data_IF_934191878196
#
_entry.id   IF_934191878196
#
_cell.length_a   1.000
_cell.length_b   1.000
_cell.length_c   1.000
_cell.angle_alpha   90.00
_cell.angle_beta   90.00
_cell.angle_gamma   90.00
#
_symmetry.space_group_name_H-M   'P 1'
#
loop_
_entity.id
_entity.type
_entity.pdbx_description
1 polymer ?
#
# COMPACT_ATOMS: atom_id res chain seq x y z
N UNK A 1 -35.20 -101.72 37.78
CA UNK A 1 -35.87 -103.53 37.73
C UNK A 1 -35.87 -104.10 38.95
N UNK A 2 -36.92 -104.12 39.58
CA UNK A 2 -36.73 -104.37 40.88
C UNK A 2 -36.91 -106.27 40.86
N UNK A 3 -36.26 -107.51 40.88
CA UNK A 3 -36.44 -108.62 40.97
C UNK A 3 -37.72 -108.81 41.66
N UNK A 4 -38.50 -110.10 41.12
CA UNK A 4 -39.66 -110.53 41.31
C UNK A 4 -39.46 -111.60 42.28
N UNK A 5 -39.81 -111.33 43.22
CA UNK A 5 -39.90 -112.87 44.49
C UNK A 5 -39.95 -113.88 43.91
N UNK A 6 -39.48 -115.20 44.13
CA UNK A 6 -39.71 -116.34 43.43
C UNK A 6 -40.72 -117.20 43.86
N UNK A 7 -41.58 -116.88 45.11
CA UNK A 7 -42.34 -116.97 45.88
C UNK A 7 -42.49 -116.89 47.24
N UNK A 8 -44.42 -116.61 47.00
CA UNK A 8 -44.89 -115.84 48.56
C UNK A 8 -45.21 -116.87 49.91
N UNK A 9 -45.03 -116.49 50.79
CA UNK A 9 -45.56 -117.52 51.76
C UNK A 9 -46.53 -117.63 52.51
N UNK A 10 -47.31 -116.61 51.69
CA UNK A 10 -48.94 -116.57 52.01
C UNK A 10 -49.61 -115.95 50.98
N UNK A 11 -50.66 -115.67 50.70
CA UNK A 11 -51.73 -114.75 49.91
C UNK A 11 -51.55 -113.53 50.17
N UNK A 12 -51.75 -113.18 51.53
CA UNK A 12 -52.16 -112.24 51.95
C UNK A 12 -50.70 -110.98 51.77
N UNK A 13 -49.49 -112.29 52.04
CA UNK A 13 -47.91 -111.49 51.88
C UNK A 13 -47.72 -110.97 50.45
N UNK A 14 -48.25 -112.20 49.25
CA UNK A 14 -48.61 -111.61 48.09
C UNK A 14 -49.29 -109.98 47.78
N UNK A 15 -50.51 -110.03 48.10
CA UNK A 15 -51.57 -109.15 48.07
C UNK A 15 -50.85 -107.67 48.75
N UNK A 16 -50.06 -107.86 50.01
CA UNK A 16 -49.37 -106.64 50.40
C UNK A 16 -47.70 -106.30 49.37
N UNK A 17 -47.22 -106.99 49.03
CA UNK A 17 -46.11 -106.60 48.13
C UNK A 17 -46.54 -105.79 46.73
N UNK A 18 -47.41 -106.74 46.34
CA UNK A 18 -48.37 -106.05 45.26
C UNK A 18 -49.10 -104.85 45.13
N UNK A 19 -49.64 -104.54 46.61
CA UNK A 19 -49.96 -103.17 46.45
C UNK A 19 -48.99 -102.34 47.06
N UNK A 20 -48.00 -102.47 48.10
CA UNK A 20 -46.72 -101.83 48.06
C UNK A 20 -46.12 -101.34 46.61
N UNK A 21 -45.66 -102.16 45.93
CA UNK A 21 -45.22 -102.07 44.52
C UNK A 21 -45.86 -101.37 43.78
N UNK A 22 -47.39 -101.51 43.72
CA UNK A 22 -48.39 -100.54 43.27
C UNK A 22 -48.51 -98.98 43.65
N UNK A 23 -48.03 -98.60 45.31
CA UNK A 23 -48.16 -97.47 45.71
C UNK A 23 -47.24 -96.76 45.12
N UNK A 24 -45.72 -97.98 45.31
CA UNK A 24 -44.62 -97.20 45.13
C UNK A 24 -44.29 -96.74 43.73
N UNK A 25 -44.75 -97.54 42.47
CA UNK A 25 -44.97 -96.87 41.33
C UNK A 25 -45.86 -95.63 41.25
N UNK A 26 -47.04 -95.52 41.70
CA UNK A 26 -47.63 -94.55 41.99
C UNK A 26 -47.00 -93.29 42.31
N UNK A 27 -46.64 -93.19 43.44
CA UNK A 27 -45.38 -92.32 44.22
C UNK A 27 -44.29 -91.95 43.14
N UNK A 28 -43.41 -92.70 42.52
CA UNK A 28 -42.99 -92.80 41.53
C UNK A 28 -43.06 -91.70 40.31
N UNK A 29 -44.49 -92.32 39.59
CA UNK A 29 -45.21 -92.03 38.73
C UNK A 29 -45.43 -90.27 38.83
N UNK A 30 -45.97 -90.02 40.26
CA UNK A 30 -46.20 -88.87 40.75
C UNK A 30 -45.23 -87.57 40.73
N UNK A 31 -44.17 -88.28 41.59
CA UNK A 31 -42.80 -87.55 41.63
C UNK A 31 -42.25 -87.27 40.20
N UNK A 32 -41.81 -88.20 39.43
CA UNK A 32 -41.74 -87.94 37.89
C UNK A 32 -42.52 -86.94 37.01
N UNK A 33 -43.83 -86.95 37.55
CA UNK A 33 -44.66 -86.08 36.50
C UNK A 33 -44.50 -84.78 37.24
N UNK A 34 -44.20 -84.36 38.47
CA UNK A 34 -43.87 -82.78 39.35
C UNK A 34 -42.96 -82.60 38.76
N UNK A 35 -41.90 -83.71 38.44
CA UNK A 35 -40.45 -83.13 37.97
C UNK A 35 -40.55 -82.70 36.59
N UNK A 36 -41.41 -83.43 35.53
CA UNK A 36 -41.76 -83.11 34.09
C UNK A 36 -42.23 -81.74 34.63
N UNK A 37 -43.33 -81.29 35.34
CA UNK A 37 -43.97 -79.82 35.19
C UNK A 37 -42.93 -78.91 35.50
N UNK A 38 -42.34 -78.80 36.41
CA UNK A 38 -41.42 -78.22 37.44
C UNK A 38 -40.30 -77.79 36.02
N UNK A 39 -39.70 -78.62 35.13
CA UNK A 39 -39.01 -78.51 33.79
C UNK A 39 -39.17 -77.49 32.87
N UNK A 40 -40.70 -77.96 32.57
CA UNK A 40 -41.58 -77.06 31.89
C UNK A 40 -41.56 -75.44 31.67
N UNK A 41 -41.97 -75.89 33.93
CA UNK A 41 -41.95 -74.71 33.71
C UNK A 41 -40.86 -73.36 33.79
N UNK A 42 -39.81 -73.86 34.39
CA UNK A 42 -38.29 -73.03 34.28
C UNK A 42 -37.64 -73.52 33.05
N UNK A 43 -38.09 -74.08 31.90
CA UNK A 43 -38.01 -73.64 30.19
C UNK A 43 -38.68 -72.49 30.25
N UNK A 44 -39.80 -72.32 30.20
CA UNK A 44 -40.90 -71.33 30.00
C UNK A 44 -40.31 -69.95 30.55
N UNK A 45 -40.17 -70.20 31.96
CA UNK A 45 -39.24 -68.59 32.92
C UNK A 45 -38.09 -68.63 31.78
N UNK A 46 -37.48 -69.37 31.77
CA UNK A 46 -36.29 -69.12 30.71
C UNK A 46 -35.88 -68.67 29.32
N UNK A 47 -36.97 -69.42 28.41
CA UNK A 47 -37.54 -68.71 26.69
C UNK A 47 -37.85 -67.22 27.49
N UNK A 48 -39.03 -67.04 28.24
CA UNK A 48 -39.48 -65.27 28.53
C UNK A 48 -38.29 -64.44 28.34
N UNK A 49 -37.01 -65.15 30.03
CA UNK A 49 -35.84 -64.20 30.08
C UNK A 49 -35.34 -64.16 28.76
N UNK A 50 -35.09 -64.90 27.99
CA UNK A 50 -34.07 -64.99 26.49
C UNK A 50 -34.82 -63.94 26.15
N UNK A 51 -36.21 -63.74 25.69
CA UNK A 51 -36.89 -63.11 24.70
C UNK A 51 -37.09 -61.61 25.49
N UNK A 52 -36.99 -61.18 26.64
CA UNK A 52 -36.98 -60.15 26.96
C UNK A 52 -35.71 -59.60 26.83
N UNK A 53 -34.54 -59.89 26.92
CA UNK A 53 -33.09 -59.65 27.11
C UNK A 53 -32.94 -59.31 25.63
N UNK A 54 -33.53 -60.19 24.30
CA UNK A 54 -33.69 -60.15 22.79
C UNK A 54 -34.26 -58.93 22.77
N UNK A 55 -35.53 -58.75 22.93
CA UNK A 55 -36.47 -57.49 22.78
C UNK A 55 -35.22 -56.63 23.12
N UNK A 56 -34.58 -56.32 24.52
CA UNK A 56 -34.05 -54.86 25.09
C UNK A 56 -32.65 -54.92 24.10
N UNK A 57 -32.26 -56.38 23.87
CA UNK A 57 -31.09 -55.80 22.82
C UNK A 57 -31.21 -55.10 21.20
N UNK A 58 -32.32 -55.74 20.41
CA UNK A 58 -33.24 -55.15 19.54
C UNK A 58 -33.76 -53.14 19.38
N UNK A 59 -34.14 -53.92 20.73
CA UNK A 59 -34.44 -51.96 20.88
C UNK A 59 -33.03 -51.10 21.07
N UNK A 60 -31.84 -51.78 21.81
CA UNK A 60 -30.67 -50.90 21.73
C UNK A 60 -30.45 -50.59 20.04
N UNK A 61 -30.26 -51.89 19.42
CA UNK A 61 -29.80 -51.58 17.88
C UNK A 61 -30.61 -51.03 17.15
N UNK A 62 -31.32 -50.53 17.34
CA UNK A 62 -32.85 -49.72 16.81
C UNK A 62 -32.54 -48.30 17.03
N UNK A 63 -32.24 -48.18 18.65
CA UNK A 63 -31.68 -46.54 18.91
C UNK A 63 -30.55 -46.42 18.14
N UNK A 64 -29.38 -47.31 18.83
CA UNK A 64 -28.20 -46.87 17.93
C UNK A 64 -27.89 -46.37 16.55
N UNK A 65 -29.13 -46.93 15.89
CA UNK A 65 -29.42 -47.09 14.20
C UNK A 65 -29.74 -45.80 13.79
N UNK A 66 -31.08 -45.36 14.35
CA UNK A 66 -31.31 -44.33 14.28
C UNK A 66 -29.96 -42.85 14.55
N UNK A 67 -29.40 -43.24 15.90
CA UNK A 67 -28.74 -42.50 16.71
C UNK A 67 -27.79 -42.11 15.22
N UNK A 68 -26.98 -43.25 15.23
CA UNK A 68 -25.98 -42.85 13.77
C UNK A 68 -26.47 -42.32 12.47
N UNK A 69 -27.75 -42.72 11.93
CA UNK A 69 -28.34 -42.04 11.12
C UNK A 69 -28.29 -40.30 11.18
N UNK A 70 -28.77 -39.89 12.18
CA UNK A 70 -28.70 -38.82 12.77
C UNK A 70 -27.16 -38.11 12.78
N UNK A 71 -26.40 -38.46 13.36
CA UNK A 71 -25.10 -37.95 13.54
C UNK A 71 -24.52 -37.96 12.01
N UNK A 72 -24.59 -39.26 11.00
CA UNK A 72 -24.19 -39.10 9.60
C UNK A 72 -24.97 -37.90 8.65
N UNK A 73 -26.34 -37.22 9.42
CA UNK A 73 -26.91 -36.73 8.87
C UNK A 73 -26.45 -35.25 9.07
N UNK A 74 -25.88 -35.15 10.29
CA UNK A 74 -25.57 -33.51 10.93
C UNK A 74 -23.99 -33.17 10.17
N UNK A 75 -22.71 -34.79 10.01
CA UNK A 75 -21.48 -34.46 9.43
C UNK A 75 -22.06 -34.31 8.17
N UNK A 76 -23.03 -34.61 7.25
CA UNK A 76 -23.11 -34.03 6.07
C UNK A 76 -23.74 -32.74 5.44
N UNK A 77 -24.35 -32.25 6.39
CA UNK A 77 -24.33 -30.86 6.71
C UNK A 77 -23.51 -29.95 7.06
N UNK A 78 -22.55 -30.51 7.93
CA UNK A 78 -21.43 -30.03 8.26
C UNK A 78 -19.97 -29.67 7.17
N UNK A 79 -20.43 -30.85 6.32
CA UNK A 79 -19.50 -30.86 5.35
C UNK A 79 -20.15 -29.89 4.11
N UNK A 80 -21.13 -29.96 3.84
CA UNK A 80 -21.55 -29.19 2.94
C UNK A 80 -21.60 -27.17 3.13
N UNK A 81 -21.88 -27.43 4.45
CA UNK A 81 -21.33 -26.15 4.89
C UNK A 81 -20.23 -25.37 4.83
N UNK A 82 -19.18 -26.29 4.75
CA UNK A 82 -18.08 -25.86 4.75
C UNK A 82 -17.46 -25.92 3.82
N UNK A 83 -17.81 -26.46 2.81
CA UNK A 83 -17.41 -26.33 1.78
C UNK A 83 -17.77 -25.36 0.50
N UNK A 84 -19.67 -25.06 0.77
CA UNK A 84 -20.05 -23.68 0.59
C UNK A 84 -18.92 -22.48 0.80
N UNK A 85 -19.11 -22.47 2.31
CA UNK A 85 -17.97 -21.18 2.75
C UNK A 85 -16.94 -21.39 1.92
N UNK A 86 -16.30 -22.77 1.66
CA UNK A 86 -14.81 -22.68 1.03
C UNK A 86 -14.90 -21.83 -0.08
N UNK A 87 -15.70 -22.49 -1.05
CA UNK A 87 -16.22 -21.87 -2.22
C UNK A 87 -16.24 -20.33 -2.43
N UNK A 88 -17.06 -19.80 -1.53
CA UNK A 88 -17.26 -18.35 -1.32
C UNK A 88 -16.04 -17.90 -0.99
N UNK A 89 -15.24 -17.86 0.02
CA UNK A 89 -14.26 -17.81 0.39
C UNK A 89 -12.91 -17.71 -1.06
N UNK A 90 -12.93 -18.89 -1.84
CA UNK A 90 -12.11 -18.88 -2.91
C UNK A 90 -12.95 -18.17 -4.27
N UNK A 91 -13.76 -17.77 -4.02
CA UNK A 91 -14.27 -16.89 -5.50
C UNK A 91 -14.37 -15.11 -4.76
N UNK A 92 -14.40 -15.29 -3.55
CA UNK A 92 -13.87 -13.78 -2.68
C UNK A 92 -12.25 -13.78 -2.82
N UNK A 93 -11.89 -14.28 -2.87
CA UNK A 93 -10.17 -14.11 -3.02
C UNK A 93 -9.64 -14.08 -4.10
N UNK A 94 -10.22 -14.83 -5.56
CA UNK A 94 -10.13 -14.62 -6.83
C UNK A 94 -10.91 -12.87 -7.15
N UNK A 95 -11.80 -12.64 -6.53
CA UNK A 95 -13.01 -11.38 -7.04
C UNK A 95 -11.15 -10.13 -6.14
N UNK A 96 -11.01 -10.54 -5.20
CA UNK A 96 -9.74 -9.26 -4.96
C UNK A 96 -8.62 -9.75 -5.30
N UNK A 97 -7.67 -10.96 -6.07
CA UNK A 97 -6.63 -10.95 -6.61
C UNK A 97 -7.04 -9.81 -8.13
N UNK A 98 -7.64 -10.19 -8.88
CA UNK A 98 -8.43 -9.49 -10.10
C UNK A 98 -8.33 -7.90 -9.69
N UNK A 99 -9.16 -7.76 -8.90
CA UNK A 99 -9.15 -5.91 -8.66
C UNK A 99 -7.77 -6.03 -8.31
N UNK A 100 -6.65 -6.34 -7.37
CA UNK A 100 -5.87 -5.60 -7.05
C UNK A 100 -4.53 -5.79 -8.41
N UNK A 101 -4.79 -7.07 -9.37
CA UNK A 101 -4.29 -7.01 -10.48
C UNK A 101 -4.52 -5.65 -11.26
N UNK A 102 -5.64 -5.01 -11.47
CA UNK A 102 -6.18 -4.55 -12.32
C UNK A 102 -5.72 -2.87 -11.45
N UNK A 103 -5.66 -2.67 -10.45
CA UNK A 103 -5.10 -1.73 -9.65
C UNK A 103 -3.77 -1.29 -9.77
N UNK A 104 -2.92 -2.34 -10.03
CA UNK A 104 -1.57 -2.58 -10.03
C UNK A 104 -0.93 -2.05 -11.74
N UNK A 105 -1.82 -2.36 -12.89
CA UNK A 105 -1.89 -2.06 -13.77
C UNK A 105 -2.10 -1.06 -14.19
N UNK A 106 -3.03 -0.09 -13.47
CA UNK A 106 -3.40 1.58 -13.66
C UNK A 106 -2.49 2.14 -12.92
N UNK A 107 -1.77 1.96 -12.12
CA UNK A 107 -1.00 2.25 -11.24
C UNK A 107 0.74 2.73 -12.55
N UNK A 108 0.60 1.46 -13.36
CA UNK A 108 1.97 1.26 -14.08
C UNK A 108 1.76 2.10 -15.06
N UNK A 109 0.46 2.26 -15.68
CA UNK A 109 -0.16 3.25 -16.71
C UNK A 109 0.07 4.46 -16.49
N UNK A 110 -0.47 4.32 -15.14
CA UNK A 110 -0.56 5.85 -14.47
C UNK A 110 1.25 6.49 -14.46
N UNK A 111 1.93 5.61 -14.12
CA UNK A 111 3.30 6.05 -13.74
C UNK A 111 4.14 6.14 -15.03
N UNK A 112 3.81 5.60 -15.97
CA UNK A 112 3.86 5.99 -17.45
C UNK A 112 3.46 7.26 -18.33
N UNK A 113 2.02 7.89 -17.81
CA UNK A 113 2.29 8.72 -18.41
C UNK A 113 2.40 9.89 -17.64
N UNK A 114 3.11 9.75 -16.14
CA UNK A 114 3.70 10.54 -15.28
C UNK A 114 4.83 10.91 -16.31
N UNK A 115 5.45 9.83 -16.49
CA UNK A 115 7.34 10.03 -17.02
C UNK A 115 6.78 11.06 -18.43
N UNK A 116 5.79 10.50 -18.95
CA UNK A 116 5.53 11.24 -20.95
C UNK A 116 4.93 12.35 -20.69
N UNK A 117 4.59 13.06 -19.45
CA UNK A 117 4.51 14.17 -19.20
C UNK A 117 5.37 14.95 -18.39
N UNK A 118 6.12 14.76 -17.68
CA UNK A 118 7.84 15.02 -17.38
C UNK A 118 8.34 15.42 -18.85
N UNK A 119 8.60 14.29 -19.59
CA UNK A 119 9.23 14.50 -21.04
C UNK A 119 8.95 15.69 -21.74
N UNK A 120 7.56 15.57 -22.03
CA UNK A 120 6.95 16.48 -22.96
C UNK A 120 6.97 18.23 -22.03
N UNK A 121 6.93 18.63 -21.08
CA UNK A 121 7.68 19.49 -20.14
C UNK A 121 8.73 20.25 -20.48
N UNK A 122 9.91 19.16 -20.19
CA UNK A 122 10.78 19.07 -20.62
C UNK A 122 11.89 19.51 -21.89
N UNK A 123 10.39 18.93 -23.31
CA UNK A 123 10.78 19.59 -24.19
C UNK A 123 10.40 21.00 -24.37
N UNK A 124 8.87 21.32 -23.98
CA UNK A 124 8.57 22.71 -24.13
C UNK A 124 9.48 23.59 -23.26
N UNK A 125 10.37 23.39 -22.19
CA UNK A 125 11.31 24.21 -21.71
C UNK A 125 12.51 24.39 -22.64
N UNK A 126 12.92 23.46 -22.96
CA UNK A 126 13.68 23.47 -24.05
C UNK A 126 13.82 24.26 -25.37
N UNK A 127 11.95 23.94 -26.17
CA UNK A 127 12.17 25.40 -26.73
C UNK A 127 11.23 26.48 -26.77
N UNK A 128 11.12 26.41 -25.46
CA UNK A 128 10.76 28.18 -24.42
C UNK A 128 12.78 28.34 -24.93
N UNK A 129 13.74 27.86 -24.22
CA UNK A 129 14.95 28.21 -24.17
C UNK A 129 15.55 28.87 -25.48
N UNK A 130 15.26 27.88 -27.01
CA UNK A 130 15.60 28.38 -27.84
C UNK A 130 15.17 29.13 -28.43
N UNK A 131 13.90 29.48 -28.07
CA UNK A 131 12.98 30.38 -28.63
C UNK A 131 13.82 32.27 -28.13
N UNK A 132 13.52 32.08 -26.94
CA UNK A 132 14.00 33.07 -26.42
C UNK A 132 15.50 33.88 -26.48
N UNK A 133 16.50 32.60 -26.77
CA UNK A 133 18.19 32.96 -27.53
C UNK A 133 17.63 33.52 -28.94
N UNK A 134 17.08 33.01 -29.42
CA UNK A 134 16.44 33.37 -30.88
C UNK A 134 16.05 34.68 -31.06
N UNK A 135 14.79 35.14 -29.96
CA UNK A 135 14.83 36.20 -29.64
C UNK A 135 15.64 37.75 -29.23
N UNK A 136 16.60 37.16 -28.10
CA UNK A 136 17.44 37.91 -28.00
C UNK A 136 18.70 38.12 -29.24
N UNK A 137 19.20 37.53 -30.32
CA UNK A 137 19.96 37.53 -31.28
C UNK A 137 19.02 38.87 -32.05
N UNK A 138 17.62 38.34 -32.30
CA UNK A 138 17.18 39.52 -33.43
C UNK A 138 17.02 40.92 -32.59
N UNK A 139 16.49 41.14 -31.48
CA UNK A 139 16.72 42.46 -30.67
C UNK A 139 18.65 42.58 -30.48
N UNK A 140 19.74 42.11 -30.47
CA UNK A 140 21.02 42.51 -30.89
C UNK A 140 21.07 42.68 -32.25
N UNK A 141 20.80 42.03 -33.17
CA UNK A 141 20.81 42.44 -34.65
C UNK A 141 20.21 43.66 -34.71
N UNK A 142 18.57 44.12 -34.52
CA UNK A 142 18.27 45.24 -34.61
C UNK A 142 18.55 46.02 -33.86
N UNK A 143 19.19 46.58 -32.01
CA UNK A 143 20.08 47.47 -31.76
C UNK A 143 21.10 47.97 -32.59
N UNK A 144 22.02 46.84 -33.28
CA UNK A 144 23.28 46.94 -33.88
C UNK A 144 22.72 47.69 -35.55
N UNK A 145 21.45 47.31 -35.83
CA UNK A 145 20.94 47.85 -37.39
C UNK A 145 20.45 49.78 -36.42
N UNK A 146 19.88 49.87 -35.37
CA UNK A 146 19.89 51.10 -34.85
C UNK A 146 20.93 52.04 -35.20
N UNK A 147 21.54 51.52 -34.22
CA UNK A 147 22.87 52.49 -34.08
C UNK A 147 24.04 52.38 -35.29
N UNK A 148 24.16 51.95 -35.75
CA UNK A 148 24.19 52.63 -37.41
C UNK A 148 23.68 53.16 -38.32
N UNK A 149 21.78 53.35 -38.05
CA UNK A 149 21.63 54.24 -38.82
C UNK A 149 21.65 55.69 -38.09
N UNK A 150 22.07 55.62 -36.60
CA UNK A 150 21.97 57.14 -35.98
C UNK A 150 23.13 57.13 -36.48
N UNK A 151 24.30 56.63 -36.55
CA UNK A 151 25.99 57.24 -37.41
C UNK A 151 25.93 57.57 -38.57
N UNK A 152 24.63 57.02 -39.29
CA UNK A 152 24.57 56.94 -40.86
C UNK A 152 24.24 58.73 -40.68
N UNK A 153 23.10 58.72 -39.84
CA UNK A 153 22.47 59.91 -39.84
C UNK A 153 23.24 61.25 -39.35
N UNK A 154 24.49 61.03 -38.45
CA UNK A 154 25.16 62.08 -37.98
C UNK A 154 26.30 62.21 -38.89
N UNK A 155 26.82 61.34 -39.91
CA UNK A 155 27.23 61.34 -41.19
C UNK A 155 27.17 62.17 -42.39
N UNK A 156 25.25 62.41 -42.61
CA UNK A 156 24.78 63.10 -43.32
C UNK A 156 24.58 64.33 -42.36
N UNK A 157 24.73 64.84 -41.19
CA UNK A 157 23.94 66.06 -40.98
C UNK A 157 25.81 66.75 -40.61
N UNK A 158 26.61 65.79 -40.40
CA UNK A 158 28.04 66.55 -41.10
C UNK A 158 28.48 66.74 -42.23
N UNK A 159 27.69 66.36 -43.40
CA UNK A 159 27.92 66.50 -44.92
C UNK A 159 26.95 68.00 -44.86
N UNK A 160 25.86 67.68 -44.17
CA UNK A 160 24.91 69.25 -44.44
C UNK A 160 25.54 70.11 -43.89
N UNK A 161 26.33 70.43 -42.93
CA UNK A 161 26.90 71.55 -42.18
C UNK A 161 28.29 72.33 -42.72
N UNK A 162 28.79 70.88 -43.81
CA UNK A 162 30.10 71.16 -44.34
C UNK A 162 29.61 71.82 -45.58
N UNK A 163 28.31 71.54 -46.51
CA UNK A 163 28.13 72.23 -47.83
C UNK A 163 27.38 73.56 -46.98
N UNK A 164 26.65 74.03 -46.28
CA UNK A 164 26.28 75.70 -45.34
C UNK A 164 27.65 76.15 -45.67
N UNK A 165 28.64 75.84 -44.75
CA UNK A 165 29.92 76.45 -44.60
C UNK A 165 30.57 76.37 -46.04
N UNK A 166 30.53 75.65 -46.88
CA UNK A 166 31.52 75.69 -47.88
C UNK A 166 30.58 77.04 -48.85
N UNK A 167 29.19 76.89 -48.97
CA UNK A 167 28.12 78.07 -49.71
C UNK A 167 28.66 79.51 -48.88
N UNK A 168 28.73 79.36 -47.75
CA UNK A 168 29.20 80.94 -47.17
C UNK A 168 30.16 81.35 -47.41
N UNK A 169 31.47 80.34 -47.60
CA UNK A 169 32.64 80.52 -48.08
C UNK A 169 32.33 81.30 -49.94
N UNK A 170 31.74 80.50 -50.55
CA UNK A 170 31.19 81.05 -51.42
C UNK A 170 30.72 82.38 -52.01
N UNK A 171 29.67 82.67 -50.97
CA UNK A 171 29.23 83.63 -50.59
C UNK A 171 30.51 84.95 -50.54
N UNK A 172 30.84 84.74 -49.47
CA UNK A 172 31.51 85.18 -48.99
C UNK A 172 33.03 85.85 -50.19
N UNK A 173 33.62 84.91 -50.69
CA UNK A 173 34.37 84.82 -51.45
C UNK A 173 34.02 85.87 -53.37
N UNK A 174 32.55 85.40 -53.32
CA UNK A 174 31.77 86.43 -54.52
C UNK A 174 31.98 87.87 -53.71
N UNK A 175 31.47 88.06 -53.01
CA UNK A 175 31.49 89.14 -52.05
C UNK A 175 32.95 90.47 -52.35
N UNK A 176 34.02 89.13 -52.12
CA UNK A 176 35.53 89.56 -52.29
C UNK A 176 35.70 90.37 -53.46
N UNK A 177 35.05 89.12 -54.94
CA UNK A 177 35.85 89.38 -55.86
C UNK A 177 34.73 90.60 -56.25
N UNK A 178 33.53 90.94 -55.73
CA UNK A 178 32.66 92.10 -56.37
C UNK A 178 33.66 93.70 -55.44
N UNK A 179 34.04 93.02 -54.68
CA UNK A 179 34.73 94.38 -53.38
C UNK A 179 36.12 94.50 -54.31
N UNK A 180 36.66 93.42 -54.95
CA UNK A 180 37.83 93.82 -55.48
C UNK A 180 37.16 94.17 -57.12
N UNK A 181 36.20 93.77 -57.65
CA UNK A 181 36.37 94.32 -58.99
C UNK A 181 35.72 96.16 -58.60
N UNK A 182 34.91 96.43 -57.67
CA UNK A 182 34.53 98.26 -57.22
C UNK A 182 36.00 98.67 -56.96
N UNK A 183 36.95 97.92 -55.84
CA UNK A 183 38.49 98.60 -55.91
C UNK A 183 39.13 98.46 -57.46
N UNK A 184 38.92 97.67 -57.80
CA UNK A 184 39.96 97.88 -59.21
C UNK A 184 39.40 98.82 -60.08
N UNK A 185 37.72 99.28 -60.13
CA UNK A 185 36.93 99.92 -60.69
C UNK A 185 37.52 101.32 -60.26
N UNK A 186 38.02 101.38 -58.79
CA UNK A 186 37.97 102.60 -57.71
C UNK A 186 39.58 102.96 -57.85
N UNK A 187 40.34 101.94 -58.06
CA UNK A 187 42.17 102.00 -58.42
C UNK A 187 42.29 102.51 -59.90
N UNK A 188 41.61 102.30 -60.82
CA UNK A 188 41.94 102.89 -62.07
C UNK A 188 41.41 104.44 -61.95
N UNK A 189 41.40 104.86 -61.15
CA UNK A 189 40.77 106.78 -60.51
C UNK A 189 42.22 107.48 -59.83
N UNK A 190 43.21 106.22 -58.97
CA UNK A 190 44.28 106.81 -58.71
C UNK A 190 45.23 105.64 -58.52
N UNK A 191 45.98 106.03 -59.32
CA UNK A 191 47.70 105.19 -59.92
C UNK A 191 48.36 106.43 -59.59
N UNK A 192 49.34 106.10 -58.37
CA UNK A 192 50.67 106.53 -58.39
C UNK A 192 51.23 106.36 -56.70
N UNK A 193 52.18 106.13 -56.67
CA UNK A 193 53.52 105.44 -57.26
C UNK A 193 54.30 105.02 -56.37
N UNK A 194 54.77 103.59 -56.53
CA UNK A 194 56.72 103.50 -56.25
C UNK A 194 56.87 102.50 -54.93
N UNK A 195 57.55 101.57 -55.68
CA UNK A 195 58.46 100.46 -54.42
C UNK A 195 59.41 101.17 -53.24
N UNK A 196 60.27 101.01 -52.15
CA UNK A 196 60.81 99.59 -52.70
C UNK A 196 61.19 98.46 -51.34
N UNK A 197 61.50 97.03 -52.03
CA UNK A 197 62.58 96.77 -51.04
C UNK A 197 63.43 96.97 -50.04
N UNK A 198 63.44 96.02 -48.76
CA UNK A 198 64.58 95.53 -47.92
C UNK A 198 64.45 94.01 -46.60
N UNK A 199 64.78 93.17 -47.08
CA UNK A 199 65.39 92.41 -46.14
C UNK A 199 65.86 92.80 -44.26
N UNK A 200 65.75 91.98 -44.08
CA UNK A 200 66.62 91.40 -43.01
C UNK A 200 66.42 90.87 -40.88
N UNK A 201 65.89 89.68 -40.83
CA UNK A 201 66.71 89.12 -39.45
C UNK A 201 66.14 89.25 -38.45
N UNK A 202 65.91 87.81 -37.65
CA UNK A 202 66.55 86.93 -36.94
C UNK A 202 66.58 87.30 -35.41
N UNK A 203 65.74 86.60 -34.76
CA UNK A 203 66.14 85.61 -33.69
C UNK A 203 64.62 84.97 -32.53
N UNK A 204 65.47 84.19 -32.29
CA UNK A 204 64.59 83.04 -31.26
C UNK A 204 64.66 83.07 -29.61
N UNK A 205 64.67 82.51 -28.85
CA UNK A 205 63.69 81.35 -28.67
C UNK A 205 63.22 81.79 -26.93
N UNK A 206 62.15 80.17 -26.40
CA UNK A 206 61.74 79.95 -25.09
C UNK A 206 60.17 80.13 -24.52
N UNK A 207 59.63 79.17 -24.07
CA UNK A 207 59.90 77.88 -23.72
C UNK A 207 59.15 77.02 -23.02
N UNK A 208 58.64 75.78 -22.97
CA UNK A 208 58.15 74.83 -22.10
C UNK A 208 56.48 74.38 -22.36
N UNK A 209 55.95 73.29 -22.81
CA UNK A 209 56.50 72.20 -21.74
C UNK A 209 55.92 70.79 -22.81
N UNK A 210 56.82 69.75 -22.48
CA UNK A 210 56.51 68.18 -23.06
C UNK A 210 55.27 67.89 -22.20
N UNK A 211 54.66 66.63 -22.93
CA UNK A 211 54.69 65.18 -22.54
C UNK A 211 53.83 64.98 -23.56
N UNK A 212 54.62 64.21 -24.47
CA UNK A 212 55.06 62.82 -24.98
C UNK A 212 54.13 61.46 -25.11
N UNK A 213 54.06 61.18 -26.27
CA UNK A 213 53.23 60.16 -26.93
C UNK A 213 54.33 58.70 -26.93
N UNK A 214 54.22 57.29 -26.90
CA UNK A 214 53.26 57.08 -28.02
C UNK A 214 52.88 55.47 -27.85
N UNK A 215 52.07 54.97 -28.62
CA UNK A 215 51.67 53.91 -29.02
C UNK A 215 52.54 52.66 -29.61
N UNK A 216 52.29 51.67 -29.72
CA UNK A 216 52.34 50.74 -30.29
C UNK A 216 52.86 49.36 -29.90
N UNK A 217 52.29 47.97 -30.12
CA UNK A 217 53.33 46.36 -30.21
C UNK A 217 52.86 45.53 -29.46
N UNK A 218 52.25 44.43 -30.01
CA UNK A 218 51.98 43.32 -30.63
C UNK A 218 52.93 42.23 -29.73
N UNK A 219 52.22 41.09 -29.25
CA UNK A 219 51.96 39.37 -29.39
C UNK A 219 51.65 38.61 -28.50
N UNK A 220 50.57 37.88 -29.03
CA UNK A 220 50.18 36.05 -29.29
C UNK A 220 51.15 35.39 -27.93
N UNK A 221 50.09 34.84 -27.55
CA UNK A 221 50.19 33.11 -27.20
C UNK A 221 49.16 32.77 -26.80
N UNK A 222 48.66 31.19 -26.99
CA UNK A 222 47.71 30.11 -26.80
C UNK A 222 47.51 30.02 -25.76
N UNK A 223 46.57 29.39 -24.69
CA UNK A 223 45.88 27.95 -25.50
C UNK A 223 44.05 28.40 -24.66
N UNK A 224 42.77 27.98 -25.48
CA UNK A 224 42.57 26.72 -25.39
C UNK A 224 42.01 26.14 -24.09
N UNK A 225 41.01 25.78 -23.37
CA UNK A 225 39.62 25.05 -24.00
C UNK A 225 38.20 25.10 -23.25
N UNK A 226 37.31 25.21 -23.51
CA UNK A 226 35.94 24.64 -23.79
C UNK A 226 35.55 23.31 -22.72
N UNK A 227 34.16 23.85 -22.02
CA UNK A 227 33.03 22.91 -22.08
C UNK A 227 32.61 23.06 -20.11
N UNK A 228 30.91 23.39 -20.30
CA UNK A 228 30.21 22.32 -19.92
C UNK A 228 30.43 22.44 -18.80
N UNK A 229 28.84 22.81 -17.90
CA UNK A 229 28.30 22.45 -17.16
C UNK A 229 27.42 20.85 -17.15
N UNK A 230 26.95 20.06 -16.46
CA UNK A 230 25.95 19.99 -15.34
C UNK A 230 25.96 19.31 -14.35
N UNK A 231 25.66 19.70 -13.48
CA UNK A 231 24.01 18.67 -12.66
C UNK A 231 24.45 17.50 -11.56
N UNK A 232 24.02 17.59 -10.59
CA UNK A 232 23.30 16.82 -9.81
C UNK A 232 23.72 16.20 -8.15
N UNK A 233 22.82 16.18 -7.60
CA UNK A 233 22.50 16.19 -6.19
C UNK A 233 23.26 14.61 -5.32
N UNK A 234 23.53 14.47 -4.34
CA UNK A 234 23.57 13.31 -3.41
C UNK A 234 23.37 14.05 -1.80
N UNK A 235 22.57 13.24 -1.37
CA UNK A 235 22.46 13.39 -0.12
C UNK A 235 23.21 12.70 1.27
N UNK A 236 24.11 12.68 2.21
CA UNK A 236 24.63 11.63 3.18
C UNK A 236 24.09 11.98 4.22
N UNK A 237 23.51 10.91 5.30
CA UNK A 237 23.52 10.83 6.66
C UNK A 237 24.38 10.70 7.55
N UNK A 238 24.35 11.30 8.20
CA UNK A 238 25.58 11.52 9.41
C UNK A 238 25.49 12.37 10.49
N UNK A 239 24.95 12.06 11.10
CA UNK A 239 24.38 13.27 13.07
C UNK A 239 25.10 14.10 13.13
N UNK A 240 24.41 15.18 13.65
CA UNK A 240 24.56 15.98 14.67
C UNK A 240 23.38 16.60 15.13
N UNK A 241 23.39 16.32 16.41
CA UNK A 241 21.93 16.91 17.05
C UNK A 241 22.20 18.00 17.47
N UNK A 242 21.31 19.31 16.34
CA UNK A 242 20.77 20.20 16.47
C UNK A 242 19.60 21.22 16.08
N UNK A 243 18.99 21.22 16.84
CA UNK A 243 17.47 21.63 16.59
C UNK A 243 17.25 22.94 15.57
N UNK A 244 16.98 21.68 14.28
CA UNK A 244 16.25 22.71 13.38
C UNK A 244 14.76 22.83 13.42
N UNK A 245 13.57 23.94 13.89
CA UNK A 245 12.62 23.91 14.04
C UNK A 245 12.00 23.14 12.94
N UNK A 246 11.02 22.31 13.25
CA UNK A 246 10.20 21.49 12.33
C UNK A 246 9.47 22.56 11.54
N UNK A 247 9.18 22.47 10.05
CA UNK A 247 8.62 23.30 9.24
C UNK A 247 7.36 22.94 9.48
N UNK A 248 6.29 23.99 9.63
CA UNK A 248 4.78 24.34 10.34
C UNK A 248 4.35 23.34 9.87
N UNK A 249 4.26 22.82 8.49
CA UNK A 249 3.64 21.38 7.92
C UNK A 249 4.27 20.73 8.54
N UNK A 250 5.54 19.83 8.68
CA UNK A 250 5.98 18.94 9.18
C UNK A 250 5.23 18.43 10.31
N UNK A 251 5.11 19.87 11.60
CA UNK A 251 4.85 19.79 13.04
C UNK A 251 2.75 19.46 12.81
N UNK A 252 2.25 20.15 11.95
CA UNK A 252 1.17 19.86 11.94
C UNK A 252 0.73 18.51 11.64
N UNK A 253 1.60 17.71 10.12
CA UNK A 253 1.59 15.92 10.23
C UNK A 253 1.25 15.56 11.12
N UNK A 254 2.79 15.84 11.86
CA UNK A 254 3.21 15.07 12.88
C UNK A 254 2.01 14.99 14.11
N UNK A 255 1.39 15.85 14.38
CA UNK A 255 0.33 16.36 15.48
C UNK A 255 -0.92 15.22 15.06
N UNK A 256 -1.32 15.90 13.82
CA UNK A 256 -2.29 15.04 13.52
C UNK A 256 -2.29 13.16 13.67
N UNK A 257 -1.09 12.67 13.19
CA UNK A 257 -0.36 11.58 12.98
C UNK A 257 -0.48 10.96 14.48
N UNK A 258 -0.15 11.96 15.46
CA UNK A 258 -0.39 11.38 16.78
C UNK A 258 -1.61 11.36 17.25
N UNK A 259 -1.96 12.16 17.18
CA UNK A 259 -3.63 12.13 17.29
C UNK A 259 -4.98 11.28 17.12
N UNK A 260 -3.77 10.88 15.51
CA UNK A 260 -4.50 9.69 15.20
C UNK A 260 -4.36 8.26 15.92
N UNK A 261 -2.88 8.24 15.98
CA UNK A 261 -2.60 6.77 16.62
C UNK A 261 -3.30 6.93 18.10
N UNK A 262 -3.51 7.88 19.17
CA UNK A 262 -4.06 8.37 20.20
C UNK A 262 -5.86 7.73 20.31
N UNK A 263 -6.13 7.89 19.35
CA UNK A 263 -7.14 7.62 18.77
C UNK A 263 -7.74 6.13 18.53
N UNK A 264 -6.84 5.18 17.80
CA UNK A 264 -6.83 4.17 17.52
C UNK A 264 -6.60 3.41 18.98
N UNK A 265 -5.03 3.58 19.50
CA UNK A 265 -5.04 3.34 21.31
C UNK A 265 -5.93 3.26 21.81
N UNK A 266 -7.26 4.34 21.93
CA UNK A 266 -7.95 4.65 23.34
C UNK A 266 -9.10 3.51 22.04
N UNK A 267 -9.35 3.26 20.96
CA UNK A 267 -10.20 2.45 20.60
C UNK A 267 -10.11 0.86 21.12
N UNK A 268 -8.61 1.38 20.89
CA UNK A 268 -7.80 -0.38 21.12
C UNK A 268 -8.31 -1.09 22.94
N UNK A 269 -8.48 0.53 23.46
CA UNK A 269 -8.29 0.33 25.33
C UNK A 269 -10.08 -0.33 25.04
N UNK A 270 -10.73 0.56 24.58
CA UNK A 270 -12.09 0.24 24.85
C UNK A 270 -12.33 -1.16 24.47
N UNK A 271 -11.68 -2.13 23.08
CA UNK A 271 -12.24 -3.38 23.06
C UNK A 271 -11.57 -3.80 23.71
N UNK A 272 -10.54 -3.93 24.94
CA UNK A 272 -9.44 -4.88 25.27
C UNK A 272 -10.09 -4.37 26.93
N UNK A 273 -10.92 -3.66 27.27
CA UNK A 273 -11.50 -3.67 27.96
C UNK A 273 -13.21 -4.10 27.91
N UNK A 274 -13.68 -4.38 26.79
CA UNK A 274 -14.82 -5.03 26.61
C UNK A 274 -14.56 -6.35 26.42
N UNK A 275 -13.45 -7.10 25.98
CA UNK A 275 -12.84 -8.40 25.88
C UNK A 275 -12.68 -8.66 27.34
N UNK A 276 -12.32 -8.42 28.45
CA UNK A 276 -11.74 -8.32 29.81
C UNK A 276 -13.18 -8.31 30.50
N UNK A 277 -13.95 -7.94 30.08
CA UNK A 277 -15.68 -8.09 30.88
C UNK A 277 -15.90 -9.71 30.61
N UNK A 278 -15.99 -9.62 29.11
CA UNK A 278 -16.67 -11.26 29.18
C UNK A 278 -15.80 -12.32 29.37
N UNK A 279 -14.35 -12.13 29.77
CA UNK A 279 -13.61 -13.33 30.38
C UNK A 279 -13.88 -13.52 31.62
N UNK A 280 -14.32 -11.93 32.38
CA UNK A 280 -15.13 -11.78 34.02
C UNK A 280 -16.31 -12.36 34.56
N UNK A 281 -16.79 -12.51 33.31
CA UNK A 281 -18.48 -13.06 33.52
C UNK A 281 -18.52 -14.29 33.53
N UNK A 282 -18.61 -15.74 33.76
CA UNK A 282 -18.86 -16.85 33.72
C UNK A 282 -19.94 -16.49 32.80
N UNK A 283 -20.61 -17.63 32.22
CA UNK A 283 -21.37 -17.54 31.59
C UNK A 283 -22.63 -18.00 32.65
N UNK A 284 -23.63 -16.35 32.48
CA UNK A 284 -25.15 -16.73 33.56
C UNK A 284 -25.77 -16.98 32.16
N UNK A 285 -26.62 -18.44 32.48
CA UNK A 285 -27.80 -19.20 31.69
C UNK A 285 -28.40 -17.99 31.85
N UNK A 286 -28.70 -17.38 30.53
CA UNK A 286 -29.78 -16.54 30.25
C UNK A 286 -31.31 -17.94 30.24
N UNK A 287 -31.60 -17.95 31.07
CA UNK A 287 -33.41 -18.66 30.98
C UNK A 287 -34.12 -18.29 30.42
N UNK A 288 -35.10 -18.06 29.81
CA UNK A 288 -36.57 -18.04 29.40
C UNK A 288 -37.50 -17.68 30.86
N UNK A 289 -38.33 -16.32 30.59
CA UNK A 289 -39.08 -16.58 31.69
C UNK A 289 -40.49 -17.21 31.47
N UNK A 290 -40.16 -17.97 32.72
CA UNK A 290 -41.59 -18.42 33.42
C UNK A 290 -42.99 -19.02 33.00
N UNK A 291 -42.81 -20.25 33.08
CA UNK A 291 -44.57 -20.40 33.97
C UNK A 291 -44.34 -21.86 34.35
N UNK A 292 -45.11 -21.62 35.58
CA UNK A 292 -45.73 -22.65 36.82
C UNK A 292 -45.12 -23.65 37.07
N UNK A 293 -45.18 -24.51 38.70
CA UNK A 293 -44.92 -25.58 39.90
C UNK A 293 -45.48 -26.83 39.79
N UNK A 294 -44.75 -27.66 39.80
CA UNK A 294 -44.75 -28.90 40.11
C UNK A 294 -43.47 -29.81 41.33
N UNK A 295 -43.91 -29.77 42.54
CA UNK A 295 -42.92 -30.50 43.46
C UNK A 295 -42.78 -31.63 42.89
N UNK A 296 -41.52 -32.84 44.12
CA UNK A 296 -41.20 -33.42 44.96
C UNK A 296 -39.82 -34.26 44.72
N UNK A 297 -39.51 -34.18 45.85
CA UNK A 297 -38.37 -34.85 46.59
C UNK A 297 -37.13 -35.34 45.86
N UNK A 298 -36.18 -35.00 46.64
CA UNK A 298 -34.95 -35.55 47.81
C UNK A 298 -34.28 -37.19 47.22
N UNK A 299 -33.07 -36.93 46.73
CA UNK A 299 -32.34 -37.90 47.85
C UNK A 299 -30.54 -37.45 47.67
N UNK A 300 -29.66 -37.49 48.81
CA UNK A 300 -28.11 -37.07 48.68
C UNK A 300 -28.04 -39.02 47.99
N UNK A 301 -26.72 -38.21 47.51
CA UNK A 301 -25.45 -39.28 47.91
C UNK A 301 -23.90 -39.12 47.38
N UNK A 302 -23.32 -39.08 48.08
CA UNK A 302 -21.67 -38.54 48.56
C UNK A 302 -20.51 -39.28 47.57
N UNK A 303 -19.43 -38.77 47.38
CA UNK A 303 -17.99 -39.30 46.96
C UNK A 303 -17.92 -39.60 45.61
N UNK A 304 -16.46 -39.26 45.28
CA UNK A 304 -14.85 -39.29 45.53
C UNK A 304 -14.07 -39.31 44.74
N UNK A 305 -13.23 -38.67 45.20
CA UNK A 305 -12.38 -37.82 43.97
C UNK A 305 -11.36 -38.80 43.04
N UNK A 306 -10.97 -38.68 41.57
CA UNK A 306 -9.97 -39.28 41.64
C UNK A 306 -9.31 -38.81 40.47
N UNK A 307 -7.98 -38.13 40.55
CA UNK A 307 -7.06 -37.35 39.29
C UNK A 307 -6.77 -38.78 38.16
N UNK A 308 -6.62 -38.27 37.04
CA UNK A 308 -5.34 -38.83 36.20
C UNK A 308 -4.97 -37.86 34.92
N UNK A 309 -3.66 -37.48 35.12
CA UNK A 309 -2.64 -37.05 33.71
C UNK A 309 -2.66 -38.27 32.77
N UNK A 310 -2.68 -37.86 31.41
CA UNK A 310 -1.71 -37.85 30.50
C UNK A 310 -1.82 -37.10 29.34
N UNK A 311 -1.16 -36.15 29.07
CA UNK A 311 0.61 -36.17 28.43
C UNK A 311 0.44 -37.31 27.30
N UNK A 312 0.92 -37.04 25.74
CA UNK A 312 0.70 -37.76 24.68
C UNK A 312 1.51 -37.27 23.30
N UNK A 313 2.23 -36.76 23.18
CA UNK A 313 2.55 -36.06 21.53
C UNK A 313 2.53 -36.97 20.58
N UNK A 314 2.12 -36.93 19.01
CA UNK A 314 2.81 -37.43 17.96
C UNK A 314 3.04 -36.41 17.27
N UNK A 315 4.42 -36.31 17.23
CA UNK A 315 5.20 -35.60 15.57
C UNK A 315 5.54 -36.79 14.67
N UNK A 316 5.81 -36.71 13.43
CA UNK A 316 6.79 -37.29 12.24
C UNK A 316 5.46 -37.78 11.00
N UNK A 317 5.42 -37.27 10.04
CA UNK A 317 6.38 -37.17 8.83
C UNK A 317 7.31 -37.96 8.35
N UNK A 318 6.52 -38.49 7.27
CA UNK A 318 7.54 -39.04 6.02
C UNK A 318 6.75 -38.31 4.68
#
# INVERSE_FOLDING_TARGET
MADAPSSFASPQEELAYWKKLADDYRKNWEEAKEELDEFQISSQELEAELETQLESAEGKVKELTVAKERLQNEADILKEKLEHSQNEYLRQINELQDELAQIKAIREELSKYIRELEQHNDDLERAKRTTVTSLEDFEARLNLAIERNAFLENELDEKESLEVTVQRMKDEARDMAHELAVKGKMMTVRNSQVLPDNDRMDTTPQKHGNTRLPETDNKVLHEAETNTTPGLNRAETGGSAGFTPLTPSARISALNIVGDLLRKVGALESKLASCRNFVKEPPRKANSPVDSPRAAKRANRTGTTSSSTLQGMVKITV
#
